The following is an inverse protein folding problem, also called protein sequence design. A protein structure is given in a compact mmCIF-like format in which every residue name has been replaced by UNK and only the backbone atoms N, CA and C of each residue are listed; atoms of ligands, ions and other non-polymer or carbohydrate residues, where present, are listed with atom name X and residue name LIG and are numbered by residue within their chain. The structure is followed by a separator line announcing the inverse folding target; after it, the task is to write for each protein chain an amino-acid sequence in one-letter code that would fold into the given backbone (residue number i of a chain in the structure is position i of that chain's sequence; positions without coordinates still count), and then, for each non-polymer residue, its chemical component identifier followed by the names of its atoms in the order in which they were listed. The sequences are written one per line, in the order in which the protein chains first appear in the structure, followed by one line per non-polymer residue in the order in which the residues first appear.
data_IF_962139441306
#
_entry.id   IF_962139441306
#
_cell.length_a   1.000
_cell.length_b   1.000
_cell.length_c   1.000
_cell.angle_alpha   90.00
_cell.angle_beta   90.00
_cell.angle_gamma   90.00
#
_symmetry.space_group_name_H-M   'P 1'
#
loop_
_entity.id
_entity.type
_entity.pdbx_description
1 polymer ?
#
# COMPACT_ATOMS: atom_id res chain seq x y z
N UNK A 1 -5.26 -3.14 -10.36
CA UNK A 1 -5.94 -3.17 -8.77
C UNK A 1 -6.87 -4.35 -9.09
N UNK A 2 -7.16 -5.51 -8.08
CA UNK A 2 -8.08 -5.71 -7.96
C UNK A 2 -9.46 -5.40 -6.88
N UNK A 3 -10.54 -5.78 -7.48
CA UNK A 3 -12.19 -5.57 -6.88
C UNK A 3 -12.00 -5.71 -5.02
N UNK A 4 -13.03 -4.55 -4.64
CA UNK A 4 -12.95 -4.70 -3.49
C UNK A 4 -13.50 -6.11 -2.53
N UNK A 5 -12.77 -6.69 -1.45
CA UNK A 5 -13.61 -8.02 -1.56
C UNK A 5 -14.20 -7.77 -0.20
N UNK A 6 -14.83 -6.98 0.58
CA UNK A 6 -15.21 -6.10 2.02
C UNK A 6 -16.20 -5.22 1.51
N UNK A 7 -16.80 -4.77 2.78
CA UNK A 7 -17.97 -3.87 2.54
C UNK A 7 -17.61 -3.24 4.09
N UNK A 8 -18.07 -1.82 3.88
CA UNK A 8 -17.75 -0.65 5.08
C UNK A 8 -18.61 -0.94 5.75
N UNK A 9 -18.53 -0.08 7.10
CA UNK A 9 -19.78 -0.25 8.02
C UNK A 9 -21.23 0.34 7.19
N UNK A 10 -20.84 1.42 6.56
CA UNK A 10 -22.20 2.14 5.45
C UNK A 10 -22.44 1.10 4.37
N UNK A 11 -21.79 0.15 4.11
CA UNK A 11 -22.24 -1.13 2.94
C UNK A 11 -21.28 -0.93 2.05
N UNK A 12 -20.49 0.06 1.48
CA UNK A 12 -19.40 0.70 0.58
C UNK A 12 -18.64 -0.68 0.59
N UNK A 13 -18.14 -1.04 -0.92
CA UNK A 13 -17.03 -1.80 -1.25
C UNK A 13 -15.88 -1.53 -0.75
N UNK A 14 -15.22 -1.73 0.26
CA UNK A 14 -13.99 -1.87 0.66
C UNK A 14 -12.80 -2.73 0.67
N UNK A 15 -11.59 -2.18 0.16
CA UNK A 15 -10.55 -3.18 0.68
C UNK A 15 -9.52 -2.93 1.76
N UNK A 16 -9.83 -3.89 2.67
CA UNK A 16 -8.94 -3.25 3.84
C UNK A 16 -7.01 -3.75 3.80
N UNK A 17 -6.47 -2.97 4.26
CA UNK A 17 -5.12 -3.27 3.80
C UNK A 17 -4.25 -2.91 5.66
N UNK A 18 -3.13 -3.96 5.89
CA UNK A 18 -2.94 -3.86 7.27
C UNK A 18 -1.13 -3.50 7.02
N UNK A 19 -0.73 -2.69 7.87
CA UNK A 19 0.47 -2.81 8.16
C UNK A 19 1.28 -2.47 9.34
N UNK A 20 2.64 -2.94 9.55
CA UNK A 20 3.44 -2.37 10.57
C UNK A 20 4.19 -1.52 10.85
N UNK A 21 4.30 -0.32 11.23
CA UNK A 21 5.33 0.81 11.37
C UNK A 21 5.93 0.45 12.69
N UNK A 22 6.60 1.52 12.29
CA UNK A 22 7.88 1.91 13.83
C UNK A 22 6.82 2.80 14.88
N UNK A 23 6.00 3.44 14.56
CA UNK A 23 5.42 4.60 15.35
C UNK A 23 4.05 4.50 15.59
N UNK A 24 3.65 3.84 14.27
CA UNK A 24 2.01 3.25 15.08
C UNK A 24 1.46 2.03 15.22
N UNK A 25 2.81 1.11 14.83
CA UNK A 25 2.63 -0.41 15.08
C UNK A 25 2.06 -0.55 13.85
N UNK A 26 0.84 -1.99 14.51
CA UNK A 26 0.25 -2.46 13.83
C UNK A 26 -1.43 -1.70 13.81
N UNK A 27 -1.66 -1.05 12.30
CA UNK A 27 -2.98 -0.28 12.10
C UNK A 27 -3.76 -1.14 10.83
N UNK A 28 -5.20 -0.63 10.46
CA UNK A 28 -5.61 -1.60 9.76
C UNK A 28 -6.06 0.10 8.73
N UNK A 29 -6.22 0.00 7.60
CA UNK A 29 -7.22 1.15 6.63
C UNK A 29 -7.44 0.67 5.69
N UNK A 30 -8.02 1.49 4.73
CA UNK A 30 -8.88 1.59 3.86
C UNK A 30 -8.27 2.03 2.74
N UNK A 31 -7.68 0.83 1.60
CA UNK A 31 -7.20 1.22 0.35
C UNK A 31 -8.46 2.10 -0.68
N UNK A 32 -8.12 3.28 -1.62
CA UNK A 32 -8.68 3.76 -2.32
C UNK A 32 -8.24 2.62 -3.43
N UNK A 33 -10.09 2.93 -4.11
CA UNK A 33 -9.87 2.19 -5.49
C UNK A 33 -8.72 2.24 -7.03
N UNK A 34 -8.59 3.79 -6.72
CA UNK A 34 -7.72 4.87 -7.77
C UNK A 34 -5.92 4.31 -7.16
N UNK A 35 -5.47 4.49 -8.45
CA UNK A 35 -4.04 4.55 -8.57
C UNK A 35 -3.65 6.04 -9.42
N UNK A 36 -2.63 6.67 -8.62
CA UNK A 36 -2.26 7.68 -8.82
C UNK A 36 -1.21 8.23 -9.61
N UNK A 37 -1.37 8.48 -10.96
CA UNK A 37 0.33 8.82 -11.54
C UNK A 37 0.75 10.17 -11.39
N UNK A 38 1.67 10.32 -10.80
CA UNK A 38 2.90 11.36 -10.40
C UNK A 38 3.80 11.68 -11.90
N UNK A 39 4.04 12.92 -12.40
CA UNK A 39 4.93 12.55 -13.64
C UNK A 39 5.87 14.16 -12.63
N UNK A 40 7.11 13.87 -12.28
CA UNK A 40 7.64 14.95 -11.95
C UNK A 40 8.68 15.24 -12.74
N UNK A 41 8.68 16.38 -13.91
CA UNK A 41 9.84 16.58 -14.74
C UNK A 41 11.05 17.26 -14.15
N UNK A 42 12.39 16.93 -14.18
CA UNK A 42 13.32 17.76 -13.38
C UNK A 42 14.43 17.74 -15.03
N UNK A 43 15.32 18.84 -14.32
CA UNK A 43 16.25 19.18 -15.20
C UNK A 43 17.32 17.81 -15.91
N UNK A 44 17.36 16.56 -15.36
CA UNK A 44 17.84 15.25 -15.50
C UNK A 44 16.71 14.50 -15.97
N UNK A 45 15.55 14.64 -16.19
CA UNK A 45 14.83 13.90 -16.96
C UNK A 45 13.52 13.54 -16.14
N UNK A 46 12.27 13.50 -16.64
CA UNK A 46 11.32 12.77 -15.69
C UNK A 46 11.07 11.71 -14.86
N UNK A 47 10.41 11.43 -13.62
CA UNK A 47 10.31 10.84 -12.53
C UNK A 47 8.83 10.33 -12.52
N UNK A 48 8.51 9.27 -12.97
CA UNK A 48 7.60 8.72 -12.77
C UNK A 48 6.73 8.20 -11.60
N UNK A 49 5.89 8.10 -11.13
CA UNK A 49 5.86 6.87 -9.64
C UNK A 49 4.20 7.30 -9.89
N UNK A 50 3.58 5.41 -9.54
CA UNK A 50 2.66 5.35 -9.29
C UNK A 50 2.19 5.16 -7.65
N UNK A 51 1.07 5.57 -7.45
CA UNK A 51 0.58 5.69 -5.92
C UNK A 51 -0.73 5.40 -6.14
N UNK A 52 -0.38 4.74 -4.45
CA UNK A 52 -2.15 4.04 -3.98
C UNK A 52 -2.29 4.78 -2.53
N UNK A 53 -3.68 5.20 -2.39
CA UNK A 53 -3.97 5.83 -1.14
C UNK A 53 -4.44 5.17 0.01
N UNK A 54 -4.03 5.28 0.90
CA UNK A 54 -4.85 4.49 2.09
C UNK A 54 -5.31 5.19 3.25
N UNK A 55 -6.36 5.40 3.31
CA UNK A 55 -7.41 5.89 4.19
C UNK A 55 -7.30 5.33 6.23
N UNK A 56 -7.46 5.93 6.67
CA UNK A 56 -7.86 5.08 8.56
C UNK A 56 -8.93 4.29 8.07
N UNK A 57 -8.99 3.22 9.18
CA UNK A 57 -9.83 2.06 9.34
C UNK A 57 -11.44 3.17 9.37
N UNK A 58 -11.69 4.07 10.20
CA UNK A 58 -12.23 5.26 10.38
C UNK A 58 -12.08 6.06 11.31
N UNK A 59 -13.13 7.10 11.58
CA UNK A 59 -13.03 8.41 12.51
C UNK A 59 -12.25 8.15 14.14
N UNK A 60 -12.37 6.97 14.31
CA UNK A 60 -12.00 6.74 16.00
C UNK A 60 -11.01 5.93 16.24
N UNK A 61 -10.53 5.32 14.94
CA UNK A 61 -9.42 4.23 15.30
C UNK A 61 -7.84 4.92 15.00
N UNK A 62 -7.72 6.32 15.16
CA UNK A 62 -6.24 6.89 14.80
C UNK A 62 -5.69 6.83 13.26
N UNK A 63 -5.23 7.80 12.99
CA UNK A 63 -4.20 7.66 11.62
C UNK A 63 -3.62 6.57 11.46
N UNK A 64 -3.54 5.71 9.97
CA UNK A 64 -3.18 4.99 9.28
C UNK A 64 -1.87 5.09 9.66
N UNK A 65 -1.02 5.98 9.08
CA UNK A 65 0.36 6.30 9.30
C UNK A 65 0.44 7.43 10.28
N UNK A 66 2.05 7.42 10.76
CA UNK A 66 2.83 8.51 11.06
C UNK A 66 4.29 8.68 10.52
N UNK A 67 5.35 9.92 11.09
CA UNK A 67 6.27 9.72 10.63
C UNK A 67 6.74 8.87 11.38
N UNK A 68 8.11 8.44 10.65
CA UNK A 68 8.87 7.55 10.71
C UNK A 68 8.32 5.67 10.46
N UNK A 69 6.74 5.73 10.09
CA UNK A 69 6.56 4.51 9.17
C UNK A 69 7.10 4.29 8.12
N UNK A 70 7.61 5.39 7.55
CA UNK A 70 8.04 5.01 5.21
C UNK A 70 8.54 3.86 5.66
N UNK A 71 8.75 3.26 4.38
CA UNK A 71 9.56 1.81 4.15
C UNK A 71 8.40 0.29 5.01
N UNK A 72 7.15 0.68 5.89
CA UNK A 72 6.74 -0.46 5.77
C UNK A 72 5.83 -0.87 4.88
N UNK A 73 5.79 -2.73 4.89
CA UNK A 73 5.12 -2.99 3.80
C UNK A 73 3.42 -3.08 4.42
N UNK A 74 2.51 -2.21 3.12
CA UNK A 74 1.22 -2.56 3.73
C UNK A 74 1.05 -3.79 2.99
N UNK A 75 0.37 -4.55 3.81
CA UNK A 75 -0.58 -6.28 3.03
C UNK A 75 -1.89 -6.15 3.06
N UNK A 76 -2.63 -6.77 2.13
CA UNK A 76 -4.05 -7.23 2.45
C UNK A 76 -4.77 -8.19 3.92
N UNK A 77 -5.74 -8.47 3.66
CA UNK A 77 -5.73 -9.05 4.63
C UNK A 77 -5.75 -11.21 4.61
N UNK A 78 -4.89 -11.34 3.57
CA UNK A 78 -4.70 -12.66 2.94
C UNK A 78 -3.00 -12.82 3.41
N UNK A 79 -2.18 -11.49 3.31
CA UNK A 79 -1.06 -11.48 3.94
C UNK A 79 -0.45 -10.94 2.40
N UNK A 80 -0.99 -10.71 1.17
CA UNK A 80 -0.34 -10.08 -0.17
C UNK A 80 0.16 -9.39 0.29
N UNK A 81 1.16 -8.54 -0.46
CA UNK A 81 2.15 -7.36 -0.54
C UNK A 81 1.01 -6.33 -1.22
N UNK A 82 0.85 -5.28 -0.78
CA UNK A 82 0.09 -4.47 -1.31
C UNK A 82 1.32 -3.13 -2.37
N UNK A 83 1.21 -2.51 -1.37
CA UNK A 83 1.89 -1.23 -1.57
C UNK A 83 3.35 -0.85 -0.19
N UNK A 84 4.35 -0.27 -0.48
CA UNK A 84 5.56 0.47 -0.28
C UNK A 84 4.89 1.17 0.79
N UNK A 85 4.78 1.62 1.77
CA UNK A 85 4.37 2.85 2.53
C UNK A 85 5.68 3.81 2.26
N UNK A 86 5.11 5.05 1.71
CA UNK A 86 5.96 6.65 1.13
C UNK A 86 6.18 7.69 2.19
N UNK A 87 4.58 7.85 1.96
CA UNK A 87 4.90 9.33 3.05
C UNK A 87 3.16 9.12 3.47
N UNK A 88 2.77 10.34 3.64
CA UNK A 88 1.28 10.63 5.09
C UNK A 88 1.19 11.93 4.44
N UNK A 89 0.03 12.67 4.35
CA UNK A 89 -0.79 13.80 4.90
C UNK A 89 -2.21 13.92 5.59
N UNK A 90 -2.00 14.76 5.85
CA UNK A 90 -3.24 15.44 6.75
C UNK A 90 -2.66 16.15 8.08
N UNK A 91 -3.73 16.13 8.86
CA UNK A 91 -3.57 17.21 10.45
C UNK A 91 -4.75 16.34 11.30
N UNK A 92 -5.33 15.56 10.49
CA UNK A 92 -6.70 14.78 11.41
C UNK A 92 -6.81 13.55 11.29
N UNK A 93 -7.42 12.50 11.70
CA UNK A 93 -8.10 11.12 11.43
C UNK A 93 -9.04 11.11 10.45
N UNK A 94 -9.53 12.13 10.36
CA UNK A 94 -10.65 12.11 9.44
C UNK A 94 -10.16 12.33 7.75
N UNK A 95 -8.84 13.24 7.96
CA UNK A 95 -8.29 13.73 6.53
C UNK A 95 -6.85 13.41 6.09
N UNK A 96 -6.44 12.34 7.36
CA UNK A 96 -5.13 11.40 7.23
C UNK A 96 -5.40 10.45 5.67
N UNK A 97 -4.32 10.93 5.02
CA UNK A 97 -3.77 9.67 3.27
C UNK A 97 -3.08 9.83 3.89
N UNK A 98 -2.39 8.14 3.58
CA UNK A 98 -1.25 7.30 3.87
C UNK A 98 -0.80 7.17 1.82
N UNK A 99 0.18 7.72 1.59
CA UNK A 99 0.34 7.61 0.25
C UNK A 99 1.69 5.89 0.18
N UNK A 100 1.67 4.85 -1.09
CA UNK A 100 2.61 4.01 -1.11
C UNK A 100 2.81 3.80 -2.72
N UNK A 101 4.04 3.17 -2.92
CA UNK A 101 3.54 2.49 -4.12
C UNK A 101 3.50 1.14 -4.32
N UNK A 102 2.62 1.05 -5.11
CA UNK A 102 1.89 -0.35 -5.52
C UNK A 102 2.91 -1.66 -5.75
N UNK A 103 2.69 -2.60 -5.01
CA UNK A 103 3.70 -3.40 -5.22
C UNK A 103 3.74 -4.25 -7.16
N UNK A 104 2.64 -4.21 -7.99
CA UNK A 104 2.96 -4.54 -8.99
C UNK A 104 3.92 -3.63 -9.82
N UNK A 105 3.86 -2.39 -9.53
CA UNK A 105 4.86 -1.40 -10.34
C UNK A 105 5.87 -0.99 -9.81
N UNK A 106 6.03 -1.46 -8.16
CA UNK A 106 7.88 -1.66 -7.41
C UNK A 106 8.35 -2.85 -8.13
N UNK A 107 7.38 -3.91 -8.50
CA UNK A 107 8.13 -5.05 -8.95
C UNK A 107 8.40 -5.08 -10.44
N UNK A 108 8.20 -4.18 -11.28
CA UNK A 108 8.70 -4.25 -12.65
C UNK A 108 10.19 -3.38 -12.29
N UNK A 109 10.18 -2.25 -11.25
CA UNK A 109 11.51 -1.59 -11.15
C UNK A 109 12.52 -2.52 -10.63
N UNK A 110 11.99 -3.17 -9.77
CA UNK A 110 12.71 -4.15 -9.31
C UNK A 110 13.34 -5.30 -10.01
N UNK A 111 12.72 -5.90 -11.14
CA UNK A 111 12.94 -6.80 -12.35
C UNK A 111 14.23 -6.00 -13.23
N UNK A 112 13.53 -4.73 -13.60
CA UNK A 112 14.64 -3.99 -14.47
C UNK A 112 16.27 -4.08 -13.77
N UNK A 113 15.85 -3.39 -12.71
CA UNK A 113 17.65 -3.28 -12.03
C UNK A 113 18.12 -4.57 -11.49
N UNK A 114 17.64 -5.74 -11.51
CA UNK A 114 17.92 -7.43 -10.79
C UNK A 114 16.68 -8.50 -11.46
N UNK A 115 17.35 -8.40 -12.80
CA UNK A 115 16.65 -9.03 -13.79
C UNK A 115 16.18 -11.05 -13.17
N UNK A 116 17.25 -11.05 -11.81
CA UNK A 116 17.43 -12.48 -11.17
C UNK A 116 16.38 -12.48 -9.76
N UNK A 117 16.42 -11.42 -9.30
CA UNK A 117 15.13 -11.04 -8.76
C UNK A 117 13.95 -11.83 -8.10
N UNK A 118 14.05 -12.44 -7.06
CA UNK A 118 12.56 -13.58 -6.86
C UNK A 118 12.03 -13.39 -5.51
N UNK A 119 10.48 -13.53 -5.22
CA UNK A 119 9.98 -12.84 -3.98
C UNK A 119 9.10 -14.42 -3.68
N UNK A 120 9.70 -14.66 -2.80
CA UNK A 120 8.83 -15.88 -2.46
C UNK A 120 8.31 -16.20 -1.45
N UNK A 121 6.71 -16.23 -1.35
CA UNK A 121 5.45 -15.99 -0.52
C UNK A 121 5.20 -17.38 -0.01
N UNK A 122 5.21 -17.26 1.64
CA UNK A 122 4.82 -18.72 1.88
C UNK A 122 3.80 -19.31 1.35
N UNK A 123 3.38 -19.99 0.71
CA UNK A 123 2.25 -20.23 -0.11
C UNK A 123 2.01 -20.60 -1.44
N UNK A 124 3.00 -20.91 -2.21
CA UNK A 124 3.30 -20.78 -3.21
C UNK A 124 4.15 -22.33 -3.39
N UNK A 125 4.18 -23.33 -2.61
CA UNK A 125 4.74 -24.52 -2.17
C UNK A 125 3.78 -25.47 -2.00
N UNK A 126 2.27 -24.67 -1.74
CA UNK A 126 1.00 -25.56 -1.16
C UNK A 126 -0.11 -25.89 -2.87
N UNK A 127 0.84 -25.02 -3.79
CA UNK A 127 -0.06 -25.26 -5.07
C UNK A 127 1.13 -27.03 -5.89
N UNK A 128 2.27 -26.42 -5.75
CA UNK A 128 3.01 -27.37 -6.53
C UNK A 128 2.59 -29.02 -6.23
N UNK A 129 1.63 -29.20 -5.37
CA UNK A 129 1.87 -30.62 -5.14
C UNK A 129 0.30 -31.18 -5.40
N UNK A 130 -0.52 -31.00 -6.21
CA UNK A 130 -1.35 -32.07 -7.13
C UNK A 130 -1.06 -32.95 -8.43
#
# INVERSE_FOLDING_TARGET
MRTPNNKSRNGDPTRYVIKRGLTTLTTIGCLNGFESHVRRYYALGSRDSVEVAVYPYDRHSGVFSEEGDSGSMIVDGCGDFVALLTSGTGTTESTDVTFGTPMHWLWEVIKDKFPDATLHFKGDDLWSKK
#
